data_IF_526063806976
#
_entry.id   IF_526063806976
#
_cell.length_a   1.000
_cell.length_b   1.000
_cell.length_c   1.000
_cell.angle_alpha   90.00
_cell.angle_beta   90.00
_cell.angle_gamma   90.00
#
_symmetry.space_group_name_H-M   'P 1'
#
loop_
_entity.id
_entity.type
_entity.pdbx_description
1 polymer ?
#
# COMPACT_ATOMS: atom_id res chain seq x y z
N UNK A 1 -19.88 -1.64 -0.30
CA UNK A 1 -19.07 -2.88 -1.09
C UNK A 1 -17.59 -2.54 -0.69
N UNK A 2 -16.75 -3.07 -0.48
CA UNK A 2 -15.64 -2.83 -0.50
C UNK A 2 -14.91 -3.75 -1.23
N UNK A 3 -13.94 -3.36 -2.35
CA UNK A 3 -13.45 -4.47 -3.29
C UNK A 3 -11.80 -3.70 -3.77
N UNK A 4 -11.05 -4.28 -2.85
CA UNK A 4 -9.53 -4.18 -2.89
C UNK A 4 -9.01 -5.18 -1.56
N UNK A 5 -8.02 -4.95 -1.05
CA UNK A 5 -7.54 -5.56 0.44
C UNK A 5 -7.55 -4.15 1.03
N UNK A 6 -7.99 -4.59 2.37
CA UNK A 6 -7.81 -3.08 3.16
C UNK A 6 -7.57 -3.26 4.80
N UNK A 7 -6.43 -2.54 4.89
CA UNK A 7 -6.85 -2.39 6.14
C UNK A 7 -7.59 -1.41 7.10
N UNK A 8 -7.81 -1.18 8.12
CA UNK A 8 -8.44 -0.16 8.97
C UNK A 8 -7.30 1.23 8.51
N UNK A 9 -6.55 1.16 8.46
CA UNK A 9 -5.48 2.55 7.91
C UNK A 9 -5.40 2.95 6.66
N UNK A 10 -5.34 1.58 5.47
CA UNK A 10 -5.28 1.85 4.45
C UNK A 10 -5.94 0.66 3.75
N UNK A 11 -6.92 1.51 1.88
CA UNK A 11 -6.78 0.59 1.19
C UNK A 11 -6.83 1.12 -0.07
N UNK A 12 -7.24 0.07 -1.14
CA UNK A 12 -7.11 0.19 -2.88
C UNK A 12 -8.45 0.06 -3.22
N UNK A 13 -8.52 1.04 -4.18
CA UNK A 13 -9.48 1.14 -4.81
C UNK A 13 -9.59 0.03 -6.24
N UNK A 14 -8.52 -1.13 -6.22
CA UNK A 14 -8.44 -2.02 -7.19
C UNK A 14 -7.65 -1.67 -8.24
N UNK A 15 -7.56 -0.23 -8.76
CA UNK A 15 -6.86 -0.13 -10.11
C UNK A 15 -5.92 1.43 -9.69
N UNK A 16 -6.08 2.28 -9.17
CA UNK A 16 -5.62 3.80 -9.57
C UNK A 16 -5.19 4.91 -7.94
N UNK A 17 -5.85 3.88 -7.00
CA UNK A 17 -5.61 4.78 -5.76
C UNK A 17 -5.55 3.75 -4.95
N UNK A 18 -4.42 4.25 -3.73
CA UNK A 18 -4.17 3.74 -2.60
C UNK A 18 -4.60 4.69 -1.60
N UNK A 19 -5.49 4.44 -0.88
CA UNK A 19 -5.86 5.45 0.12
C UNK A 19 -5.86 5.25 1.41
N UNK A 20 -5.18 6.46 2.23
CA UNK A 20 -5.09 6.11 3.61
C UNK A 20 -5.66 7.46 4.79
N UNK A 21 -6.16 6.64 5.73
CA UNK A 21 -6.71 7.31 6.55
C UNK A 21 -6.37 8.81 7.16
N UNK A 22 -6.64 9.80 7.15
CA UNK A 22 -6.26 10.78 7.95
C UNK A 22 -5.80 10.66 9.38
N UNK A 23 -6.83 9.78 10.16
CA UNK A 23 -5.82 8.94 11.30
C UNK A 23 -4.42 8.22 11.52
N UNK A 24 -4.42 7.26 10.22
CA UNK A 24 -3.08 6.72 10.08
C UNK A 24 -1.81 8.12 9.60
N UNK A 25 -2.63 8.85 8.42
CA UNK A 25 -1.69 9.81 8.66
C UNK A 25 -0.64 10.31 9.66
N UNK A 26 -1.73 11.15 10.99
CA UNK A 26 -2.01 11.35 11.68
C UNK A 26 -1.04 11.17 12.86
N UNK A 27 -0.92 9.42 12.93
CA UNK A 27 -0.78 8.61 13.96
C UNK A 27 0.69 8.74 14.27
N UNK A 28 0.90 9.42 15.63
CA UNK A 28 2.79 8.55 16.30
C UNK A 28 2.87 7.34 16.09
N UNK A 29 1.84 6.11 15.71
CA UNK A 29 2.49 5.25 15.27
C UNK A 29 2.67 4.61 14.03
N UNK A 30 3.36 5.32 13.09
CA UNK A 30 3.38 5.57 11.43
C UNK A 30 3.86 4.35 11.64
N UNK A 31 5.18 3.88 12.18
CA UNK A 31 5.96 3.10 12.00
C UNK A 31 5.53 1.66 11.60
N UNK A 32 4.41 1.58 13.08
CA UNK A 32 4.08 0.27 13.07
C UNK A 32 2.66 0.02 12.11
N UNK A 33 2.13 1.02 11.95
CA UNK A 33 0.82 0.72 10.69
C UNK A 33 1.20 1.09 9.39
N UNK A 34 2.34 1.23 9.09
CA UNK A 34 2.81 1.49 7.20
C UNK A 34 2.92 -0.26 7.04
N UNK A 35 2.98 -1.19 8.06
CA UNK A 35 3.50 -2.67 7.65
C UNK A 35 1.81 -2.64 6.83
N UNK A 36 0.69 -2.37 7.23
CA UNK A 36 -0.44 -2.56 6.17
C UNK A 36 -0.60 -2.25 4.82
N UNK A 37 0.12 -0.73 5.06
CA UNK A 37 0.24 -0.14 3.73
C UNK A 37 0.79 -0.85 2.76
N UNK A 38 2.16 -1.56 3.45
CA UNK A 38 3.26 -2.60 2.49
C UNK A 38 2.15 -3.69 1.66
N UNK A 39 1.47 -4.39 2.55
CA UNK A 39 0.56 -5.61 2.32
C UNK A 39 -0.19 -5.02 1.00
N UNK A 40 -1.07 -4.37 1.16
CA UNK A 40 -1.75 -3.36 0.06
C UNK A 40 -1.44 -2.99 -1.03
N UNK A 41 -0.28 -2.85 -1.35
CA UNK A 41 0.57 -2.47 -2.26
C UNK A 41 1.13 -3.48 -2.87
N UNK A 42 1.24 -4.81 -2.43
CA UNK A 42 2.21 -6.19 -2.68
C UNK A 42 0.94 -6.66 -3.43
N UNK A 43 -0.32 -6.77 -2.70
CA UNK A 43 -1.22 -7.18 -3.00
C UNK A 43 -1.91 -6.74 -4.34
N UNK A 44 -1.99 -5.70 -4.55
CA UNK A 44 -2.46 -4.73 -5.75
C UNK A 44 -1.32 -5.34 -6.90
N UNK A 45 0.05 -4.96 -6.76
CA UNK A 45 1.04 -5.69 -7.67
C UNK A 45 0.81 -6.46 -7.91
N UNK A 46 0.54 -7.78 -7.18
CA UNK A 46 0.25 -8.87 -7.56
C UNK A 46 -0.82 -9.43 -8.62
N UNK A 47 -2.07 -8.60 -8.65
CA UNK A 47 -2.84 -8.33 -9.62
C UNK A 47 -2.86 -7.97 -11.21
N UNK A 48 -2.70 -9.28 -12.17
CA UNK A 48 -2.08 -8.65 -13.40
C UNK A 48 -3.37 -8.01 -14.52
N UNK A 49 -4.28 -7.57 -13.68
CA UNK A 49 -5.38 -6.42 -14.08
C UNK A 49 -6.09 -5.86 -12.93
N UNK A 50 -7.16 -5.05 -13.57
CA UNK A 50 -7.58 -4.57 -12.48
C UNK A 50 -8.47 -5.37 -11.51
N UNK A 51 -8.57 -5.29 -10.08
CA UNK A 51 -9.30 -6.33 -9.08
C UNK A 51 -10.59 -5.35 -9.00
N UNK A 52 -10.63 -4.11 -9.46
CA UNK A 52 -12.18 -3.14 -9.16
C UNK A 52 -13.30 -4.33 -9.04
N UNK A 53 -13.94 -4.74 -10.21
CA UNK A 53 -15.22 -5.63 -10.42
C UNK A 53 -15.41 -7.11 -9.89
N UNK A 54 -13.94 -8.35 -9.92
CA UNK A 54 -13.72 -9.23 -9.01
C UNK A 54 -12.32 -9.39 -9.24
N UNK A 55 -11.83 -9.34 -7.90
CA UNK A 55 -10.27 -10.03 -7.57
C UNK A 55 -10.32 -11.36 -7.92
N UNK A 56 -9.26 -11.45 -8.72
CA UNK A 56 -9.10 -12.71 -9.16
C UNK A 56 -7.48 -13.26 -8.30
N UNK A 57 -8.05 -14.19 -7.06
CA UNK A 57 -7.67 -14.81 -6.26
C UNK A 57 -6.82 -15.96 -6.53
N UNK A 58 -6.54 -16.76 -7.70
CA UNK A 58 -6.04 -17.80 -8.50
C UNK A 58 -4.52 -18.38 -7.98
N UNK A 59 -4.15 -19.40 -7.99
CA UNK A 59 -2.70 -19.94 -7.56
C UNK A 59 -2.19 -18.96 -8.32
N UNK A 60 -1.83 -18.74 -9.36
CA UNK A 60 -1.02 -17.38 -9.65
C UNK A 60 -0.78 -16.11 -9.27
N UNK A 61 -2.18 -15.93 -8.66
CA UNK A 61 -1.86 -14.90 -7.67
C UNK A 61 -1.38 -15.29 -6.72
N UNK A 62 -1.52 -16.51 -5.97
CA UNK A 62 -0.89 -16.63 -4.56
C UNK A 62 0.65 -16.54 -4.51
N UNK A 63 0.86 -17.29 -5.61
CA UNK A 63 2.74 -17.52 -6.15
C UNK A 63 2.65 -16.16 -6.12
N UNK A 64 2.45 -15.27 -6.69
CA UNK A 64 3.15 -13.56 -7.30
C UNK A 64 3.17 -13.08 -6.01
N UNK A 65 1.70 -12.84 -5.06
CA UNK A 65 1.89 -12.48 -3.94
C UNK A 65 2.93 -12.87 -3.20
N UNK A 66 3.31 -14.60 -2.79
CA UNK A 66 3.76 -14.75 -1.78
C UNK A 66 5.75 -14.20 -2.34
N UNK A 67 5.83 -14.26 -3.75
CA UNK A 67 6.92 -14.08 -4.41
C UNK A 67 7.66 -12.52 -4.06
N UNK A 68 6.23 -11.42 -4.12
CA UNK A 68 7.16 -10.13 -3.97
C UNK A 68 7.04 -9.99 -2.34
N UNK A 69 6.36 -10.72 -1.01
CA UNK A 69 6.85 -10.52 -0.19
C UNK A 69 8.02 -11.31 0.39
N UNK A 70 8.24 -12.16 -0.31
CA UNK A 70 9.64 -12.85 0.15
C UNK A 70 10.98 -12.55 -0.98
N UNK A 71 10.23 -11.27 -1.89
CA UNK A 71 11.73 -11.06 -2.60
C UNK A 71 12.50 -9.41 -1.35
N UNK A 72 13.54 -9.87 -0.97
CA UNK A 72 14.39 -8.70 -0.07
C UNK A 72 14.24 -7.39 -0.45
N UNK A 73 14.48 -6.97 -1.55
CA UNK A 73 14.47 -5.87 -2.96
C UNK A 73 13.53 -4.90 -2.07
N UNK A 74 11.99 -6.02 -1.67
CA UNK A 74 10.94 -5.01 -1.88
C UNK A 74 10.89 -4.46 -0.17
N UNK A 75 11.13 -5.34 0.45
CA UNK A 75 11.22 -5.11 2.38
C UNK A 75 12.50 -4.05 2.59
N UNK A 76 13.09 -4.03 1.59
CA UNK A 76 14.16 -3.15 1.80
C UNK A 76 13.87 -1.52 1.17
N UNK A 77 13.43 -1.56 0.02
CA UNK A 77 12.36 -0.38 0.09
C UNK A 77 11.39 0.33 0.51
N UNK A 78 10.78 -0.65 1.51
CA UNK A 78 9.96 -0.55 1.90
C UNK A 78 10.11 -0.02 3.13
N UNK A 79 11.07 -0.49 3.74
CA UNK A 79 11.40 -0.05 5.12
C UNK A 79 12.38 1.33 5.20
N UNK A 80 13.04 2.02 3.65
CA UNK A 80 13.36 3.26 3.70
C UNK A 80 12.44 4.40 3.60
N UNK A 81 11.14 3.79 2.57
CA UNK A 81 9.90 4.60 2.95
C UNK A 81 9.64 4.67 4.32
N UNK A 82 9.31 4.02 4.91
CA UNK A 82 8.79 3.92 6.43
C UNK A 82 10.15 5.09 7.46
N UNK A 83 10.98 4.94 6.73
CA UNK A 83 12.03 5.48 7.73
C UNK A 83 12.15 7.42 6.51
N UNK A 84 11.58 7.52 5.85
CA UNK A 84 11.58 8.45 5.45
C UNK A 84 10.19 9.42 5.81
N UNK A 85 9.00 8.67 5.88
CA UNK A 85 7.52 8.82 6.38
C UNK A 85 7.56 9.50 7.41
N UNK A 86 8.38 9.07 8.58
CA UNK A 86 9.00 8.81 9.96
C UNK A 86 9.91 9.91 10.57
N UNK A 87 10.66 10.88 9.82
CA UNK A 87 11.12 11.56 9.43
C UNK A 87 10.53 12.96 9.37
N UNK A 88 10.43 12.71 7.66
CA UNK A 88 9.66 13.80 6.88
C UNK A 88 8.07 14.27 7.04
N UNK A 89 7.48 12.97 7.19
CA UNK A 89 5.85 13.09 6.86
C UNK A 89 5.71 13.25 5.57
N UNK A 90 4.60 12.35 5.62
CA UNK A 90 3.59 11.86 4.15
C UNK A 90 4.21 12.95 2.87
N UNK A 91 3.65 14.24 3.41
CA UNK A 91 3.25 14.80 2.52
C UNK A 91 4.90 15.69 1.62
N UNK A 92 5.54 15.62 2.36
CA UNK A 92 7.04 15.56 2.12
C UNK A 92 7.04 14.74 1.36
N UNK A 93 6.92 13.38 1.48
CA UNK A 93 7.16 12.03 1.13
C UNK A 93 6.48 12.30 -0.71
N UNK A 94 4.94 12.23 -0.12
CA UNK A 94 4.25 11.98 -1.62
C UNK A 94 4.85 13.42 -2.76
N UNK A 95 4.98 14.60 -2.11
CA UNK A 95 5.75 15.31 -3.29
C UNK A 95 7.09 14.89 -3.97
N UNK A 96 7.69 13.89 -3.26
CA UNK A 96 9.11 13.75 -3.72
C UNK A 96 8.40 12.63 -4.81
N UNK A 97 7.65 11.97 -4.70
CA UNK A 97 7.15 10.77 -5.77
C UNK A 97 6.59 11.12 -6.79
N UNK A 98 5.55 12.21 -6.69
CA UNK A 98 5.17 12.71 -7.82
C UNK A 98 3.64 12.26 -7.40
N UNK A 99 3.38 11.60 -6.68
CA UNK A 99 1.81 11.38 -5.82
C UNK A 99 0.70 12.13 -5.62
N UNK A 100 -0.34 12.29 -6.17
CA UNK A 100 -1.26 13.11 -6.36
C UNK A 100 -1.91 13.32 -4.66
N UNK A 101 -2.06 14.02 -3.83
CA UNK A 101 -2.91 13.89 -2.55
C UNK A 101 -4.48 13.86 -3.11
N UNK A 102 -5.19 13.39 -2.76
CA UNK A 102 -6.99 13.78 -2.65
C UNK A 102 -6.86 13.29 -1.46
N UNK A 103 -7.86 14.51 -1.14
CA UNK A 103 -8.46 14.42 -0.22
C UNK A 103 -10.14 14.61 0.13
N UNK A 104 -10.90 13.95 0.49
CA UNK A 104 -12.47 13.46 0.41
C UNK A 104 -13.49 14.40 1.21
#
# INVERSE_FOLDING_TARGET
MYYGEASTDAWTDGRTYIVITDSAVTSRQRAVWMHDLYLVVLHEAAHETSSRDRPSHGHHFESTYRSLVEEPDNRSSFAKLVQQVVDEGFQSMFKKYEATLRFE
#
